data_IF_582225852363
#
_entry.id   IF_582225852363
#
_cell.length_a   1.000
_cell.length_b   1.000
_cell.length_c   1.000
_cell.angle_alpha   90.00
_cell.angle_beta   90.00
_cell.angle_gamma   90.00
#
_symmetry.space_group_name_H-M   'P 1'
#
loop_
_entity.id
_entity.type
_entity.pdbx_description
1 polymer ?
#
# COMPACT_ATOMS: atom_id res chain seq x y z
N UNK A 1 -33.19 -3.75 -8.97
CA UNK A 1 -32.75 -3.44 -10.35
C UNK A 1 -34.00 -2.20 -10.66
N UNK A 2 -33.46 -1.17 -10.96
CA UNK A 2 -34.64 -0.39 -11.37
C UNK A 2 -34.70 0.42 -12.71
N UNK A 3 -35.80 0.01 -13.67
CA UNK A 3 -34.97 0.40 -15.25
C UNK A 3 -36.16 1.32 -15.25
N UNK A 4 -35.83 2.51 -15.88
CA UNK A 4 -36.36 3.79 -16.19
C UNK A 4 -35.81 3.74 -17.63
N UNK A 5 -35.37 3.54 -18.85
CA UNK A 5 -34.85 3.94 -20.22
C UNK A 5 -36.15 4.11 -20.49
N UNK A 6 -35.77 5.12 -21.69
CA UNK A 6 -37.08 5.45 -22.93
C UNK A 6 -38.35 5.77 -21.89
N UNK A 7 -38.20 6.62 -21.03
CA UNK A 7 -39.39 7.16 -20.20
C UNK A 7 -39.63 8.83 -20.44
N UNK A 8 -38.85 9.36 -21.05
CA UNK A 8 -39.12 10.92 -21.52
C UNK A 8 -38.93 11.42 -20.18
N UNK A 9 -38.05 11.07 -19.42
CA UNK A 9 -37.60 11.80 -18.09
C UNK A 9 -36.79 13.05 -18.35
N UNK A 10 -37.31 14.09 -18.10
CA UNK A 10 -36.99 15.62 -17.72
C UNK A 10 -36.27 15.95 -16.54
N UNK A 11 -36.56 15.09 -15.39
CA UNK A 11 -35.57 15.58 -14.38
C UNK A 11 -36.29 14.00 -13.43
N UNK A 12 -35.32 14.20 -12.43
CA UNK A 12 -35.03 12.95 -11.33
C UNK A 12 -36.05 13.16 -9.92
N UNK A 13 -36.45 12.74 -9.46
CA UNK A 13 -36.77 12.78 -8.12
C UNK A 13 -35.57 13.18 -7.05
N UNK A 14 -35.81 13.60 -5.67
CA UNK A 14 -34.87 14.63 -5.03
C UNK A 14 -34.23 12.77 -4.93
N UNK A 15 -32.67 13.50 -4.16
CA UNK A 15 -32.05 12.49 -3.50
C UNK A 15 -32.34 11.68 -1.92
N UNK A 16 -33.67 12.37 -1.25
CA UNK A 16 -33.46 11.18 -0.07
C UNK A 16 -34.44 10.38 -0.63
N UNK A 17 -35.51 10.51 -1.48
CA UNK A 17 -35.85 9.30 -2.39
C UNK A 17 -34.88 7.77 -2.94
N UNK A 18 -33.84 8.31 -3.95
CA UNK A 18 -32.89 7.20 -4.24
C UNK A 18 -31.95 7.16 -2.99
N UNK A 19 -31.77 7.87 -1.30
CA UNK A 19 -31.11 7.48 -0.78
C UNK A 19 -31.96 6.20 0.53
N UNK A 20 -33.05 6.71 0.47
CA UNK A 20 -34.62 5.29 0.66
C UNK A 20 -34.39 4.21 0.16
N UNK A 21 -33.52 3.50 -1.20
CA UNK A 21 -33.98 2.85 -1.77
C UNK A 21 -32.17 2.00 -1.32
N UNK A 22 -32.56 1.46 -0.16
CA UNK A 22 -31.15 0.67 0.32
C UNK A 22 -30.72 -0.40 -0.65
N UNK A 23 -31.67 -1.37 -1.29
CA UNK A 23 -31.21 -2.55 -2.23
C UNK A 23 -31.21 -2.26 -3.23
N UNK A 24 -30.92 -1.15 -3.79
CA UNK A 24 -30.62 -0.74 -5.22
C UNK A 24 -29.56 -1.00 -5.79
N UNK A 25 -29.42 -2.00 -6.09
CA UNK A 25 -27.70 -2.33 -7.45
C UNK A 25 -27.74 -1.81 -8.44
N UNK A 26 -28.72 -1.60 -9.47
CA UNK A 26 -28.69 -1.41 -10.76
C UNK A 26 -29.26 -0.52 -11.05
N UNK A 27 -29.55 0.91 -11.80
CA UNK A 27 -30.20 1.60 -12.25
C UNK A 27 -29.95 2.05 -14.00
N UNK A 28 -30.83 1.83 -14.49
CA UNK A 28 -30.67 2.14 -16.26
C UNK A 28 -31.53 3.26 -16.44
N UNK A 29 -30.81 4.33 -16.66
CA UNK A 29 -31.63 5.87 -17.02
C UNK A 29 -31.65 6.02 -18.45
N UNK A 30 -31.17 5.12 -19.51
CA UNK A 30 -30.34 5.69 -20.55
C UNK A 30 -31.39 6.28 -21.29
N UNK A 31 -31.52 7.12 -22.27
CA UNK A 31 -32.63 7.94 -23.64
C UNK A 31 -33.77 8.14 -22.92
N UNK A 32 -33.24 9.26 -21.84
CA UNK A 32 -34.27 10.32 -21.08
C UNK A 32 -33.53 11.79 -21.62
N UNK A 33 -34.11 12.64 -20.77
CA UNK A 33 -33.89 13.82 -21.23
C UNK A 33 -33.41 14.86 -19.97
N UNK A 34 -32.76 14.08 -19.60
CA UNK A 34 -31.77 14.52 -18.16
C UNK A 34 -30.89 15.37 -18.57
N UNK A 35 -30.84 17.01 -18.12
CA UNK A 35 -30.24 17.78 -18.55
C UNK A 35 -29.08 18.75 -17.20
N UNK A 36 -29.79 18.09 -15.85
CA UNK A 36 -29.03 19.24 -14.73
C UNK A 36 -28.23 17.81 -14.52
N UNK A 37 -27.02 18.60 -13.75
CA UNK A 37 -26.09 17.95 -12.81
C UNK A 37 -27.10 17.40 -11.59
N UNK A 38 -27.90 17.55 -10.60
CA UNK A 38 -28.49 17.27 -9.87
C UNK A 38 -29.52 16.19 -9.93
N UNK A 39 -29.96 15.80 -11.22
CA UNK A 39 -30.27 14.46 -11.47
C UNK A 39 -29.19 13.75 -10.89
N UNK A 40 -28.26 13.99 -11.40
CA UNK A 40 -27.22 12.99 -12.07
C UNK A 40 -26.84 12.82 -9.88
N UNK A 41 -26.86 13.54 -9.49
CA UNK A 41 -26.33 13.74 -8.11
C UNK A 41 -27.66 13.09 -7.74
N UNK A 42 -29.09 12.93 -8.16
CA UNK A 42 -30.02 12.24 -7.40
C UNK A 42 -29.66 11.08 -7.43
N UNK A 43 -29.60 10.44 -8.90
CA UNK A 43 -29.47 8.96 -9.11
C UNK A 43 -27.99 8.54 -8.54
N UNK A 44 -27.42 9.11 -8.25
CA UNK A 44 -25.82 8.58 -7.36
C UNK A 44 -26.28 8.70 -6.10
N UNK A 45 -27.27 9.16 -5.53
CA UNK A 45 -27.31 8.81 -3.62
C UNK A 45 -27.94 7.40 -3.05
N UNK A 46 -27.80 6.46 -4.14
CA UNK A 46 -28.85 5.26 -3.46
C UNK A 46 -27.46 4.71 -2.96
N UNK A 47 -27.19 3.83 -1.77
CA UNK A 47 -25.90 3.52 -0.81
C UNK A 47 -25.45 2.44 -1.53
N UNK A 48 -26.12 1.47 -2.12
CA UNK A 48 -25.65 0.51 -2.57
C UNK A 48 -25.68 -0.19 -4.10
N UNK A 49 -25.89 1.06 -5.00
CA UNK A 49 -25.51 1.43 -6.46
C UNK A 49 -23.95 0.61 -6.62
N UNK A 50 -24.02 -0.02 -7.79
CA UNK A 50 -23.17 -0.80 -8.20
C UNK A 50 -22.61 -0.43 -9.77
N UNK A 51 -24.06 -0.02 -10.35
CA UNK A 51 -24.13 -0.21 -11.71
C UNK A 51 -25.42 1.19 -12.27
N UNK A 52 -24.77 2.05 -12.49
CA UNK A 52 -25.52 3.35 -13.51
C UNK A 52 -25.95 3.68 -14.80
N UNK A 53 -26.19 3.37 -15.36
CA UNK A 53 -26.34 3.89 -16.98
C UNK A 53 -27.35 5.31 -17.21
N UNK A 54 -26.41 6.11 -18.05
CA UNK A 54 -27.46 7.43 -18.39
C UNK A 54 -26.73 7.72 -19.66
N UNK A 55 -26.11 6.51 -20.66
CA UNK A 55 -26.16 7.06 -21.63
C UNK A 55 -27.05 8.17 -23.14
N UNK A 56 -27.15 8.21 -23.73
CA UNK A 56 -27.98 8.97 -24.65
C UNK A 56 -28.95 10.02 -23.81
N UNK A 57 -28.28 10.66 -22.75
CA UNK A 57 -28.91 12.28 -22.28
C UNK A 57 -28.87 13.08 -22.67
N UNK A 58 -28.62 13.91 -22.51
CA UNK A 58 -28.07 15.45 -22.73
C UNK A 58 -26.98 15.76 -21.73
N UNK A 59 -26.77 15.50 -20.71
CA UNK A 59 -26.09 15.51 -19.54
C UNK A 59 -24.45 14.68 -20.23
N UNK A 60 -25.20 13.40 -20.60
CA UNK A 60 -23.60 12.17 -20.73
C UNK A 60 -23.02 12.45 -22.15
N UNK A 61 -23.13 13.85 -22.57
CA UNK A 61 -22.15 14.26 -23.79
C UNK A 61 -21.67 14.91 -23.29
N UNK A 62 -21.43 15.51 -21.70
CA UNK A 62 -20.37 16.42 -20.55
C UNK A 62 -18.90 15.59 -21.04
N UNK A 63 -17.89 15.84 -21.48
CA UNK A 63 -16.60 15.03 -20.81
C UNK A 63 -16.44 14.80 -19.17
N UNK A 64 -17.03 15.87 -18.75
CA UNK A 64 -16.61 15.67 -17.14
C UNK A 64 -18.20 14.53 -16.30
N UNK A 65 -19.11 14.53 -17.58
CA UNK A 65 -19.99 13.66 -16.51
C UNK A 65 -19.68 12.61 -16.04
N UNK A 66 -18.79 11.37 -16.53
CA UNK A 66 -17.87 10.40 -15.90
C UNK A 66 -17.69 10.46 -14.71
N UNK A 67 -16.40 12.00 -14.60
CA UNK A 67 -15.82 12.17 -13.62
C UNK A 67 -16.48 12.83 -12.62
N UNK A 68 -18.05 13.22 -12.50
CA UNK A 68 -18.80 13.65 -11.12
C UNK A 68 -19.05 12.74 -11.03
N UNK A 69 -20.05 11.73 -11.72
CA UNK A 69 -20.65 10.74 -11.20
C UNK A 69 -19.95 9.80 -10.31
N UNK A 70 -18.54 9.30 -10.67
CA UNK A 70 -17.94 8.99 -9.99
C UNK A 70 -17.59 9.79 -8.07
N UNK A 71 -17.67 11.00 -8.47
CA UNK A 71 -17.09 11.96 -7.03
C UNK A 71 -18.66 11.99 -6.64
N UNK A 72 -19.87 11.76 -6.96
CA UNK A 72 -21.01 11.87 -6.23
C UNK A 72 -21.25 10.17 -5.27
N UNK A 73 -20.50 9.05 -6.44
CA UNK A 73 -20.53 7.79 -5.68
C UNK A 73 -19.06 6.93 -6.01
N UNK A 74 -18.17 7.30 -5.06
CA UNK A 74 -17.17 6.60 -5.36
C UNK A 74 -17.44 4.98 -5.12
N UNK A 75 -18.86 4.25 -4.93
CA UNK A 75 -18.66 2.99 -4.32
C UNK A 75 -19.50 2.28 -6.05
N UNK A 76 -19.19 2.71 -6.80
CA UNK A 76 -20.01 2.74 -8.23
C UNK A 76 -18.65 1.73 -8.87
N UNK A 77 -18.96 0.49 -9.50
CA UNK A 77 -18.19 -0.26 -10.33
C UNK A 77 -18.68 -0.39 -11.53
N UNK A 78 -19.61 0.14 -11.95
CA UNK A 78 -19.66 0.38 -13.68
C UNK A 78 -20.19 2.00 -14.01
N UNK A 79 -20.14 2.24 -14.70
CA UNK A 79 -20.95 3.66 -15.50
C UNK A 79 -20.79 3.33 -16.91
N UNK A 80 -22.17 3.37 -17.17
CA UNK A 80 -22.52 3.02 -18.74
C UNK A 80 -22.42 1.65 -19.00
N UNK A 81 -21.66 1.19 -20.17
CA UNK A 81 -21.17 0.55 -20.56
C UNK A 81 -19.70 -0.09 -20.31
N UNK A 82 -19.06 1.12 -19.64
CA UNK A 82 -17.89 0.48 -18.48
C UNK A 82 -17.29 0.56 -17.47
N UNK A 83 -16.80 -0.27 -16.99
CA UNK A 83 -16.14 -0.11 -15.61
C UNK A 83 -15.33 0.52 -14.76
N UNK A 84 -15.65 1.54 -13.83
CA UNK A 84 -15.16 2.05 -13.11
C UNK A 84 -13.44 1.52 -12.78
N UNK A 85 -12.41 2.51 -12.86
CA UNK A 85 -11.08 1.65 -12.89
C UNK A 85 -10.69 2.31 -11.95
N UNK A 86 -9.34 1.95 -11.29
CA UNK A 86 -8.99 2.66 -9.89
C UNK A 86 -8.42 3.93 -10.31
N UNK A 87 -7.36 3.96 -11.90
CA UNK A 87 -6.66 5.16 -12.25
C UNK A 87 -8.23 6.37 -12.22
N UNK A 88 -9.59 6.04 -12.69
CA UNK A 88 -10.16 7.07 -12.66
C UNK A 88 -10.87 7.41 -10.95
N UNK A 89 -10.75 6.84 -10.48
CA UNK A 89 -10.99 6.65 -8.86
C UNK A 89 -9.96 7.87 -8.38
N UNK A 90 -8.90 7.82 -8.08
CA UNK A 90 -7.32 8.71 -8.22
C UNK A 90 -7.55 9.76 -9.08
N UNK A 91 -8.56 10.08 -9.79
CA UNK A 91 -8.64 11.41 -10.73
C UNK A 91 -7.14 11.29 -11.46
N UNK A 92 -6.72 10.56 -12.17
CA UNK A 92 -5.65 10.34 -12.87
C UNK A 92 -6.45 10.17 -14.25
N UNK A 93 -6.08 10.90 -15.28
CA UNK A 93 -6.40 11.21 -16.38
C UNK A 93 -6.16 10.04 -17.57
N UNK A 94 -6.91 9.60 -18.42
CA UNK A 94 -6.68 8.46 -18.97
C UNK A 94 -5.50 8.63 -20.03
N UNK A 95 -4.76 9.72 -20.60
CA UNK A 95 -4.11 10.23 -21.07
C UNK A 95 -2.72 10.30 -20.61
N UNK A 96 -2.75 10.33 -19.18
CA UNK A 96 -1.24 10.20 -18.58
C UNK A 96 -0.54 8.76 -18.64
N UNK A 97 0.82 8.85 -19.38
CA UNK A 97 1.41 7.99 -19.41
C UNK A 97 2.19 7.43 -18.34
N UNK A 98 1.71 6.59 -17.30
CA UNK A 98 2.14 6.28 -16.59
C UNK A 98 2.95 4.85 -16.48
N UNK A 99 4.42 4.43 -15.71
CA UNK A 99 4.76 3.59 -15.75
C UNK A 99 4.83 2.35 -16.43
N UNK A 100 5.42 2.01 -17.64
CA UNK A 100 5.22 1.47 -18.72
C UNK A 100 5.01 -0.96 -18.49
N UNK A 101 4.79 -0.64 -17.03
CA UNK A 101 4.77 -2.04 -16.54
C UNK A 101 4.18 -2.74 -16.23
N UNK A 102 1.99 -1.82 -15.47
CA UNK A 102 0.98 -2.14 -15.71
C UNK A 102 -0.01 -2.11 -16.87
N UNK A 103 0.18 -1.95 -17.84
CA UNK A 103 -0.72 -2.25 -19.04
C UNK A 103 -1.17 -3.41 -19.35
N UNK A 104 -1.73 -3.96 -17.95
CA UNK A 104 -3.27 -4.80 -18.27
C UNK A 104 -3.97 -4.33 -17.24
N UNK A 105 -5.00 -3.54 -17.94
CA UNK A 105 -6.03 -3.23 -17.22
C UNK A 105 -7.21 -3.19 -18.16
N UNK A 106 -7.78 -4.33 -18.17
CA UNK A 106 -8.96 -4.64 -19.04
C UNK A 106 -9.02 -4.03 -20.65
N UNK A 107 -8.70 -4.78 -21.70
CA UNK A 107 -8.78 -4.52 -22.49
C UNK A 107 -10.35 -5.37 -22.75
N UNK A 108 -11.39 -4.56 -22.35
CA UNK A 108 -12.30 -4.58 -22.77
C UNK A 108 -12.33 -3.29 -23.63
N UNK A 109 -12.45 -3.04 -25.02
CA UNK A 109 -12.67 -2.48 -25.43
C UNK A 109 -14.19 -1.47 -25.46
N UNK A 110 -14.16 -0.79 -24.82
CA UNK A 110 -15.77 -0.16 -24.65
C UNK A 110 -16.34 -0.02 -26.34
N UNK A 111 -17.48 -0.01 -26.11
CA UNK A 111 -18.07 0.87 -27.60
C UNK A 111 -17.98 2.04 -28.03
N UNK A 112 -18.07 2.98 -27.08
CA UNK A 112 -17.10 4.23 -27.28
C UNK A 112 -15.93 4.59 -27.12
N UNK A 113 -14.80 3.67 -27.29
CA UNK A 113 -13.58 3.61 -27.62
C UNK A 113 -13.37 2.93 -28.64
N UNK A 114 -14.28 1.81 -29.17
CA UNK A 114 -14.22 1.45 -30.43
C UNK A 114 -14.82 2.68 -31.41
N UNK A 115 -16.03 2.72 -30.99
CA UNK A 115 -16.42 4.81 -32.00
C UNK A 115 -15.26 5.47 -31.75
N UNK A 116 -14.05 5.65 -30.71
CA UNK A 116 -13.40 6.91 -30.48
C UNK A 116 -12.28 6.16 -31.39
N UNK A 117 -12.13 4.98 -31.57
CA UNK A 117 -10.66 4.94 -31.91
C UNK A 117 -11.09 4.38 -33.32
N UNK A 118 -12.84 3.90 -34.13
CA UNK A 118 -12.82 3.85 -34.89
C UNK A 118 -13.42 5.17 -35.75
N UNK A 119 -14.09 6.11 -34.61
CA UNK A 119 -14.29 7.76 -35.29
C UNK A 119 -11.91 8.32 -35.41
N UNK A 120 -11.69 8.00 -34.85
CA UNK A 120 -10.25 8.29 -34.73
C UNK A 120 -9.37 7.74 -36.27
N UNK A 121 -10.24 6.31 -36.64
CA UNK A 121 -9.73 5.74 -37.57
C UNK A 121 -10.06 6.16 -39.20
N UNK A 122 -11.56 6.09 -38.77
CA UNK A 122 -12.64 6.58 -39.49
C UNK A 122 -12.57 8.29 -39.73
N UNK A 123 -12.31 8.46 -38.61
CA UNK A 123 -12.24 10.24 -39.07
C UNK A 123 -10.46 10.65 -40.05
N UNK A 124 -9.84 9.50 -39.70
CA UNK A 124 -8.53 9.65 -40.72
C UNK A 124 -8.65 8.90 -41.81
N UNK A 125 -9.59 8.32 -41.92
CA UNK A 125 -9.97 7.38 -42.95
C UNK A 125 -10.97 8.07 -44.03
N UNK A 126 -12.16 8.43 -43.68
CA UNK A 126 -13.19 9.73 -44.42
C UNK A 126 -12.63 10.92 -44.17
N UNK A 127 -11.87 11.36 -43.60
CA UNK A 127 -11.10 12.34 -43.86
C UNK A 127 -10.46 12.33 -45.29
N UNK A 128 -9.89 10.84 -45.16
CA UNK A 128 -9.16 10.59 -46.85
C UNK A 128 -10.88 10.18 -47.93
N UNK A 129 -11.35 10.04 -47.36
CA UNK A 129 -12.63 9.32 -47.99
C UNK A 129 -14.23 10.43 -48.03
N UNK A 130 -13.74 11.00 -48.84
CA UNK A 130 -15.13 12.01 -49.10
C UNK A 130 -16.32 10.77 -49.61
N UNK A 131 -17.35 11.25 -49.69
CA UNK A 131 -18.92 10.08 -49.64
C UNK A 131 -19.21 11.01 -51.15
N UNK A 132 -19.15 10.32 -51.78
CA UNK A 132 -19.32 10.75 -53.47
C UNK A 132 -18.03 10.06 -54.36
N UNK A 133 -16.72 10.01 -54.17
CA UNK A 133 -16.35 9.36 -54.60
C UNK A 133 -16.29 7.77 -54.73
N UNK A 134 -16.70 7.05 -54.41
CA UNK A 134 -17.09 5.78 -54.82
C UNK A 134 -16.98 5.07 -56.34
N UNK A 135 -16.05 4.42 -56.80
CA UNK A 135 -15.95 3.46 -58.29
C UNK A 135 -15.35 4.84 -58.97
N UNK A 136 -14.21 5.20 -58.68
CA UNK A 136 -12.58 5.55 -59.51
C UNK A 136 -11.95 4.20 -59.20
N UNK A 137 -11.51 3.35 -60.04
CA UNK A 137 -10.10 2.40 -59.99
C UNK A 137 -9.78 2.81 -58.23
N UNK A 138 -9.79 2.42 -57.12
CA UNK A 138 -8.28 2.21 -56.96
C UNK A 138 -7.89 1.13 -57.25
N UNK A 139 -6.63 1.38 -57.14
CA UNK A 139 -5.83 -0.20 -57.62
C UNK A 139 -6.30 -1.34 -56.66
N UNK A 140 -6.70 -2.21 -56.89
CA UNK A 140 -6.80 -3.52 -55.80
C UNK A 140 -5.83 -4.18 -54.97
N UNK A 141 -4.94 -3.56 -55.25
CA UNK A 141 -3.31 -3.52 -55.00
C UNK A 141 -3.32 -2.99 -53.95
N UNK A 142 -3.99 -1.40 -53.32
CA UNK A 142 -4.38 -0.77 -52.10
C UNK A 142 -4.77 -0.64 -51.32
N UNK A 143 -6.33 -1.50 -51.78
CA UNK A 143 -7.34 -2.30 -51.07
C UNK A 143 -6.58 -3.66 -50.43
N UNK A 144 -6.11 -4.39 -50.94
CA UNK A 144 -5.65 -5.84 -50.65
C UNK A 144 -4.14 -5.67 -49.39
N UNK A 145 -4.00 -4.18 -49.62
CA UNK A 145 -2.59 -3.93 -48.86
C UNK A 145 -3.28 -3.40 -47.24
N UNK A 146 -4.48 -2.54 -47.58
CA UNK A 146 -5.14 -2.74 -46.37
C UNK A 146 -5.94 -3.07 -45.82
N UNK A 147 -6.28 -4.50 -46.43
CA UNK A 147 -7.25 -5.41 -45.41
C UNK A 147 -5.90 -6.23 -44.80
N UNK A 148 -4.93 -6.41 -45.59
CA UNK A 148 -3.52 -7.14 -44.96
C UNK A 148 -3.11 -6.47 -43.29
N UNK A 149 -3.42 -5.07 -43.57
CA UNK A 149 -2.48 -4.62 -42.14
C UNK A 149 -3.64 -4.50 -40.96
N UNK A 150 -5.32 -4.59 -41.42
CA UNK A 150 -6.15 -4.61 -40.78
C UNK A 150 -5.90 -6.09 -40.08
N UNK A 151 -6.02 -7.41 -40.65
CA UNK A 151 -5.32 -8.39 -40.45
C UNK A 151 -4.78 -8.61 -39.43
N UNK A 152 -3.85 -8.12 -39.62
CA UNK A 152 -2.42 -8.42 -38.81
C UNK A 152 -2.40 -7.01 -37.51
N UNK A 153 -2.93 -6.50 -37.77
CA UNK A 153 -3.86 -5.73 -36.23
C UNK A 153 -4.42 -6.09 -35.60
N UNK A 154 -5.51 -7.14 -35.98
CA UNK A 154 -6.69 -7.87 -35.84
C UNK A 154 -5.81 -9.42 -34.74
N UNK A 155 -5.02 -9.71 -35.70
CA UNK A 155 -4.20 -10.40 -35.14
C UNK A 155 -3.18 -10.19 -33.79
N UNK A 156 -2.69 -9.31 -33.92
CA UNK A 156 -1.90 -8.57 -33.04
C UNK A 156 -2.59 -8.70 -31.55
N UNK A 157 -4.30 -8.05 -31.58
CA UNK A 157 -4.91 -7.50 -30.86
C UNK A 157 -5.69 -9.06 -30.25
N UNK A 158 -5.60 -10.08 -30.91
CA UNK A 158 -6.21 -11.28 -30.09
C UNK A 158 -5.09 -12.40 -29.58
N UNK A 159 -3.83 -11.90 -29.78
CA UNK A 159 -2.66 -12.79 -29.06
C UNK A 159 -2.82 -11.56 -27.81
N UNK A 160 -2.83 -10.53 -27.88
CA UNK A 160 -2.79 -9.63 -26.78
C UNK A 160 -3.92 -10.09 -25.47
N UNK A 161 -4.88 -10.76 -26.23
CA UNK A 161 -6.38 -10.71 -25.61
C UNK A 161 -6.70 -12.31 -25.86
N UNK A 162 -5.49 -13.01 -25.95
CA UNK A 162 -5.67 -14.35 -25.64
C UNK A 162 -6.02 -14.81 -24.42
N UNK A 163 -7.16 -15.62 -23.93
CA UNK A 163 -7.17 -16.15 -22.95
C UNK A 163 -5.96 -16.74 -22.00
N UNK A 164 -4.99 -17.35 -22.44
CA UNK A 164 -3.90 -17.47 -21.51
C UNK A 164 -3.14 -16.29 -21.42
N UNK A 165 -3.04 -15.42 -21.92
CA UNK A 165 -2.39 -13.68 -21.60
C UNK A 165 -3.04 -13.49 -20.70
N UNK A 166 -4.42 -13.33 -20.94
CA UNK A 166 -5.50 -12.75 -19.85
C UNK A 166 -5.53 -13.80 -18.27
N UNK A 167 -5.53 -15.11 -18.11
CA UNK A 167 -5.26 -15.56 -16.97
C UNK A 167 -3.92 -15.24 -16.42
N UNK A 168 -2.82 -15.46 -17.06
CA UNK A 168 -1.24 -15.71 -16.87
C UNK A 168 -1.38 -14.49 -16.26
N UNK A 169 -2.13 -12.68 -17.13
CA UNK A 169 -1.59 -11.87 -16.21
C UNK A 169 -2.36 -11.77 -14.75
N UNK A 170 -3.62 -11.78 -14.78
CA UNK A 170 -4.41 -12.22 -13.56
C UNK A 170 -4.03 -12.74 -12.19
N UNK A 171 -3.39 -13.75 -12.95
CA UNK A 171 -2.32 -15.22 -11.75
C UNK A 171 -1.11 -13.85 -11.14
N UNK A 172 -0.64 -13.54 -11.82
CA UNK A 172 0.55 -12.46 -12.06
C UNK A 172 0.55 -11.44 -11.12
N UNK A 173 -0.90 -10.51 -11.32
CA UNK A 173 -1.10 -9.87 -10.05
C UNK A 173 -1.35 -10.50 -8.91
N UNK A 174 -2.27 -11.52 -8.46
CA UNK A 174 -2.58 -12.31 -7.73
C UNK A 174 -1.37 -12.21 -7.10
N UNK A 175 -0.89 -12.85 -7.29
CA UNK A 175 0.66 -13.37 -6.78
C UNK A 175 1.44 -12.34 -6.09
N UNK A 176 1.35 -11.13 -6.91
CA UNK A 176 1.95 -10.47 -6.60
C UNK A 176 1.62 -9.26 -5.22
N UNK A 177 0.29 -8.92 -5.74
CA UNK A 177 -0.55 -8.85 -4.22
C UNK A 177 -0.32 -9.50 -2.95
N UNK A 178 -0.21 -10.78 -3.29
CA UNK A 178 -0.55 -11.64 -1.91
C UNK A 178 1.33 -11.79 -1.93
N UNK A 179 2.12 -11.66 -2.30
CA UNK A 179 3.55 -11.78 -1.86
C UNK A 179 3.84 -10.36 -1.41
N UNK A 180 3.88 -8.94 -1.88
CA UNK A 180 3.39 -7.97 -1.04
C UNK A 180 2.56 -7.52 -0.06
N UNK A 181 1.26 -8.47 0.66
CA UNK A 181 0.91 -8.23 1.60
C UNK A 181 1.64 -9.14 2.73
N UNK A 182 2.32 -10.22 1.85
CA UNK A 182 3.56 -11.16 2.39
C UNK A 182 4.63 -10.68 3.58
N UNK A 183 5.14 -9.80 2.61
CA UNK A 183 6.07 -8.31 2.81
C UNK A 183 5.66 -7.65 3.34
N UNK A 184 4.18 -6.68 3.69
CA UNK A 184 4.49 -5.61 4.59
C UNK A 184 4.05 -6.63 5.97
N UNK A 185 3.60 -7.29 5.99
CA UNK A 185 2.95 -8.29 7.49
C UNK A 185 4.64 -8.51 7.90
N UNK A 186 5.64 -9.35 6.95
CA UNK A 186 7.03 -9.37 7.72
C UNK A 186 7.92 -7.98 8.04
N UNK A 187 7.75 -7.09 7.42
CA UNK A 187 8.48 -5.92 7.53
C UNK A 187 7.54 -5.26 9.06
N UNK A 188 6.71 -5.28 9.37
CA UNK A 188 5.63 -4.87 10.37
C UNK A 188 6.30 -5.74 11.68
N UNK A 189 6.07 -7.07 11.67
CA UNK A 189 6.83 -7.99 12.35
C UNK A 189 8.28 -7.53 13.06
N UNK A 190 9.11 -7.31 12.00
CA UNK A 190 10.33 -6.91 12.26
C UNK A 190 10.67 -6.06 13.36
N UNK A 191 9.42 -5.08 12.38
CA UNK A 191 9.67 -3.13 13.39
C UNK A 191 9.11 -3.35 14.94
N UNK A 192 8.31 -4.62 14.92
CA UNK A 192 7.58 -4.62 16.37
C UNK A 192 8.44 -5.29 17.57
N UNK A 193 9.47 -6.24 16.69
CA UNK A 193 10.72 -7.19 17.28
C UNK A 193 11.61 -5.93 17.82
N UNK A 194 11.79 -4.95 17.05
CA UNK A 194 12.83 -4.30 17.05
C UNK A 194 12.31 -3.24 17.78
N UNK A 195 11.40 -2.84 18.18
CA UNK A 195 11.06 -1.69 19.11
C UNK A 195 11.12 -2.59 20.46
N UNK A 196 10.29 -3.63 20.49
CA UNK A 196 9.98 -4.25 21.96
C UNK A 196 11.80 -4.53 22.39
N UNK A 197 12.69 -4.90 21.57
CA UNK A 197 13.99 -5.09 22.00
C UNK A 197 14.62 -3.84 22.77
N UNK A 198 14.03 -2.68 22.11
CA UNK A 198 14.86 -1.40 22.24
C UNK A 198 14.41 -0.53 23.45
N UNK A 199 12.86 -0.87 23.80
CA UNK A 199 12.07 -0.49 24.95
C UNK A 199 12.82 -1.46 26.12
N UNK A 200 12.55 -3.07 25.58
CA UNK A 200 13.56 -3.39 27.08
C UNK A 200 15.43 -3.04 27.24
N UNK A 201 15.57 -2.77 26.86
CA UNK A 201 16.79 -1.90 26.39
C UNK A 201 16.77 -0.61 27.14
N UNK A 202 16.23 -0.42 27.14
CA UNK A 202 16.13 1.24 27.81
C UNK A 202 15.39 1.10 28.80
N UNK A 203 14.64 0.18 29.10
CA UNK A 203 13.63 0.15 30.72
C UNK A 203 15.06 -0.88 31.75
N UNK A 204 15.97 -1.82 30.87
CA UNK A 204 17.13 -1.89 31.84
C UNK A 204 17.90 -1.40 32.49
N UNK A 205 18.13 -0.30 31.47
CA UNK A 205 18.92 0.70 31.65
C UNK A 205 18.70 1.77 32.45
N UNK A 206 17.15 1.99 32.81
CA UNK A 206 16.75 3.03 34.04
C UNK A 206 16.49 2.16 34.60
N UNK A 207 16.48 0.94 35.12
CA UNK A 207 16.25 0.08 36.31
C UNK A 207 17.54 -0.08 37.15
N UNK A 208 18.56 -0.64 36.07
CA UNK A 208 20.00 -0.66 36.64
C UNK A 208 20.08 0.55 37.46
N UNK A 209 20.24 1.99 36.58
CA UNK A 209 20.71 3.21 37.55
C UNK A 209 19.58 3.75 38.52
N UNK A 210 18.05 3.50 38.47
CA UNK A 210 17.25 3.14 39.39
C UNK A 210 17.56 2.54 40.88
N UNK A 211 17.84 0.91 40.74
CA UNK A 211 18.33 0.28 41.29
C UNK A 211 20.39 0.56 42.06
N UNK A 212 20.72 0.98 41.43
CA UNK A 212 22.22 1.87 41.71
C UNK A 212 22.00 2.73 42.80
N UNK A 213 21.15 3.66 42.61
CA UNK A 213 21.03 5.20 43.35
C UNK A 213 20.38 4.60 44.75
N UNK A 214 19.44 3.92 44.63
CA UNK A 214 18.53 3.22 45.87
C UNK A 214 20.02 2.77 46.41
N UNK A 215 20.81 1.46 45.95
CA UNK A 215 21.51 0.44 46.96
C UNK A 215 22.74 1.62 47.46
N UNK A 216 22.99 2.93 46.88
CA UNK A 216 24.21 3.33 47.26
C UNK A 216 23.29 4.42 48.63
N UNK A 217 21.81 4.70 48.62
CA UNK A 217 21.25 5.49 49.39
C UNK A 217 21.49 4.93 51.02
N UNK A 218 21.02 2.57 50.81
CA UNK A 218 21.12 2.20 51.52
C UNK A 218 22.21 1.46 52.12
N UNK A 219 23.76 1.58 51.20
CA UNK A 219 24.78 1.07 51.68
C UNK A 219 24.47 -0.40 51.09
N UNK A 220 24.36 -0.59 50.40
CA UNK A 220 24.26 -2.22 49.81
C UNK A 220 24.34 -2.41 48.16
N UNK A 221 25.64 -1.61 48.06
CA UNK A 221 25.93 -1.50 46.61
C UNK A 221 26.92 -3.06 46.26
N UNK A 222 27.03 -3.78 47.03
CA UNK A 222 27.58 -4.94 47.28
C UNK A 222 26.58 -6.19 46.39
N UNK A 223 25.29 -5.75 46.78
CA UNK A 223 24.24 -6.87 46.24
C UNK A 223 24.09 -6.71 44.31
N UNK A 224 24.69 -5.80 43.88
CA UNK A 224 24.73 -5.23 42.30
C UNK A 224 26.21 -5.74 41.54
N UNK A 225 26.88 -6.29 42.48
CA UNK A 225 28.62 -6.96 42.17
C UNK A 225 28.10 -8.11 41.04
N UNK A 226 28.93 -8.57 40.20
CA UNK A 226 28.61 -9.75 39.39
C UNK A 226 29.41 -10.71 40.27
N UNK A 227 28.84 -11.84 40.60
CA UNK A 227 29.47 -13.06 40.93
C UNK A 227 30.75 -12.89 40.86
N UNK A 228 31.98 -12.59 39.87
CA UNK A 228 33.03 -12.56 39.49
C UNK A 228 33.61 -11.36 40.73
N UNK A 229 32.47 -10.31 40.48
CA UNK A 229 33.21 -9.54 41.69
C UNK A 229 33.26 -9.55 42.92
N UNK A 230 32.23 -10.20 42.88
CA UNK A 230 32.08 -10.88 44.59
C UNK A 230 33.20 -11.27 45.19
N UNK A 231 33.60 -12.46 43.77
CA UNK A 231 34.95 -13.41 44.79
C UNK A 231 35.85 -12.62 44.62
N UNK A 232 36.12 -11.99 43.95
CA UNK A 232 37.01 -10.91 43.71
C UNK A 232 37.50 -10.13 44.80
N UNK A 233 36.23 -9.40 45.46
CA UNK A 233 36.06 -8.89 46.55
C UNK A 233 36.32 -9.59 48.28
N UNK A 234 35.65 -11.19 47.68
CA UNK A 234 36.47 -11.88 49.09
C UNK A 234 38.10 -12.31 48.66
N UNK A 235 37.99 -12.87 47.80
CA UNK A 235 39.58 -13.11 47.34
C UNK A 235 40.34 -12.02 48.62
N UNK A 236 40.32 -10.17 47.74
CA UNK A 236 41.11 -9.07 48.35
C UNK A 236 40.63 -9.12 50.12
N UNK A 237 39.47 -9.77 50.59
CA UNK A 237 39.73 -9.80 51.92
C UNK A 237 40.46 -10.46 52.39
N UNK A 238 40.99 -12.09 52.28
CA UNK A 238 41.58 -12.78 52.37
C UNK A 238 42.79 -12.60 52.39
N UNK A 239 43.19 -11.99 50.91
CA UNK A 239 44.66 -11.99 51.11
C UNK A 239 45.06 -10.31 52.20
N UNK A 240 44.18 -9.29 52.38
CA UNK A 240 44.43 -8.59 53.02
C UNK A 240 44.28 -8.92 54.78
N UNK A 241 43.18 -9.71 54.99
CA UNK A 241 43.56 -10.50 56.81
C UNK A 241 44.75 -11.52 56.17
N UNK A 242 45.06 -11.98 55.22
CA UNK A 242 47.12 -13.16 55.06
C UNK A 242 47.51 -11.77 55.90
N UNK A 243 47.81 -10.61 54.98
CA UNK A 243 48.89 -9.66 54.61
C UNK A 243 48.94 -9.14 56.28
N UNK A 244 48.21 -8.76 56.90
CA UNK A 244 48.08 -8.49 58.07
C UNK A 244 48.30 -9.40 59.22
N UNK A 245 47.76 -10.69 59.03
CA UNK A 245 48.53 -11.27 60.07
C UNK A 245 49.89 -11.52 59.95
N UNK A 246 50.53 -11.61 58.56
CA UNK A 246 51.97 -11.77 58.72
C UNK A 246 52.50 -10.89 58.67
N UNK A 247 52.15 -9.07 58.68
CA UNK A 247 53.16 -8.07 59.38
C UNK A 247 52.86 -8.12 60.46
N UNK A 248 52.00 -8.63 61.81
CA UNK A 248 51.99 -8.90 62.76
C UNK A 248 53.03 -9.70 63.33
N UNK A 249 53.02 -10.75 62.65
CA UNK A 249 54.23 -11.87 63.13
C UNK A 249 55.31 -11.55 63.15
N UNK A 250 55.61 -10.54 61.47
CA UNK A 250 56.90 -10.39 61.28
C UNK A 250 57.73 -9.38 62.53
N UNK A 251 56.34 -8.25 62.76
CA UNK A 251 56.57 -7.09 63.82
C UNK A 251 56.90 -8.07 65.28
N UNK A 252 56.46 -9.43 65.37
CA UNK A 252 56.90 -10.04 67.02
C UNK A 252 58.37 -10.70 66.51
N UNK A 253 58.50 -11.12 65.81
CA UNK A 253 60.22 -11.57 65.67
C UNK A 253 60.82 -10.61 65.45
N UNK A 254 60.22 -9.38 64.77
CA UNK A 254 61.42 -7.99 65.14
C UNK A 254 61.52 -7.60 66.55
N UNK A 255 60.23 -7.30 67.44
CA UNK A 255 60.94 -7.43 68.32
C UNK A 255 61.64 -7.97 69.45
N UNK A 256 61.12 -9.46 69.18
CA UNK A 256 62.13 -10.93 69.68
C UNK A 256 63.67 -11.02 69.29
N UNK A 257 63.96 -9.97 68.24
CA UNK A 257 65.38 -10.35 67.87
C UNK A 257 65.55 -9.28 68.06
N UNK A 258 65.46 -7.74 68.73
CA UNK A 258 65.64 -6.86 69.21
C UNK A 258 66.40 -6.85 71.01
N UNK A 259 65.33 -7.47 71.39
CA UNK A 259 65.33 -8.06 72.82
C UNK A 259 66.10 -9.01 72.74
N UNK A 260 66.74 -10.02 71.88
CA UNK A 260 67.59 -10.80 72.31
C UNK A 260 68.92 -10.06 71.90
N UNK A 261 69.12 -9.03 71.47
CA UNK A 261 70.12 -8.20 70.77
C UNK A 261 70.62 -7.61 71.91
N UNK A 262 69.96 -7.07 72.60
CA UNK A 262 69.72 -6.18 74.12
C UNK A 262 70.09 -7.07 75.04
N UNK A 263 69.69 -8.28 75.17
CA UNK A 263 70.11 -8.84 76.56
C UNK A 263 71.78 -9.79 76.08
N UNK A 264 72.01 -9.63 74.65
CA UNK A 264 73.13 -10.11 74.97
C UNK A 264 74.67 -9.21 75.09
N UNK A 265 74.05 -8.10 74.52
CA UNK A 265 74.38 -6.86 75.09
C UNK A 265 74.69 -6.76 76.29
N UNK A 266 74.05 -7.00 77.16
CA UNK A 266 73.75 -6.68 78.90
C UNK A 266 74.97 -8.05 79.10
N UNK A 267 74.85 -9.35 78.96
CA UNK A 267 75.16 -9.80 79.32
C UNK A 267 77.25 -9.87 78.88
N UNK A 268 77.64 -9.43 78.06
CA UNK A 268 79.10 -9.24 77.83
C UNK A 268 79.53 -7.90 77.89
#
# INVERSE_FOLDING_TARGET
>A
KVDACRCGLDSLPDQDIFRGLQHLKVLHLHRNHLKTWEDVQSAAAAPQLVWLTAFENPISAQPEFRGYVLQQNPKLLAIDFRLVSDAERLGRSQNDPGPKGTRFLGCFVSPETEERLERATVDKVAQSLKPGQYMRAQDEEEVLLQARKSLGFLQQQSEYCSPACCIQANWRGHRDRKMAKHMKYWQLRAVKKMQQSARMLLWRRKMTAYVKEWLTEVDELDLLLDTREMLRRRALKLIEVSVRRWIRRRNMQMRERKAAFLITRITR
#
